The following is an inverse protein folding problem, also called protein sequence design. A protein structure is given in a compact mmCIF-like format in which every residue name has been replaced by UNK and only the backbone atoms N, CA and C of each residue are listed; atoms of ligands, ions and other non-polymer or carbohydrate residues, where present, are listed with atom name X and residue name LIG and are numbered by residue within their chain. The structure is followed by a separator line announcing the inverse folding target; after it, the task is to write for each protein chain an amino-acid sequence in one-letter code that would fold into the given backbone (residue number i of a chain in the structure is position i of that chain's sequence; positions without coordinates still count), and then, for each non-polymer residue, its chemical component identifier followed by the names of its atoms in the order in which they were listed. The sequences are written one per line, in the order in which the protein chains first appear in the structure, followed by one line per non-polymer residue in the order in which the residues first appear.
data_IF_985388682543
#
_entry.id   IF_985388682543
#
_cell.length_a   1.000
_cell.length_b   1.000
_cell.length_c   1.000
_cell.angle_alpha   90.00
_cell.angle_beta   90.00
_cell.angle_gamma   90.00
#
_symmetry.space_group_name_H-M   'P 1'
#
loop_
_entity.id
_entity.type
_entity.pdbx_description
1 polymer ?
#
# COMPACT_ATOMS: atom_id res chain seq x y z
N UNK A 1 -90.59 5.08 53.12
CA UNK A 1 -90.09 4.22 52.78
C UNK A 1 -88.99 3.98 51.84
N UNK A 2 -87.86 3.30 52.64
CA UNK A 2 -86.10 3.59 52.51
C UNK A 2 -85.77 2.64 51.14
N UNK A 3 -85.28 3.80 50.36
CA UNK A 3 -84.66 3.61 49.18
C UNK A 3 -83.05 3.33 49.17
N UNK A 4 -82.60 2.22 49.05
CA UNK A 4 -81.26 1.37 48.96
C UNK A 4 -80.14 1.84 47.80
N UNK A 5 -79.32 2.98 47.99
CA UNK A 5 -78.47 3.15 46.75
C UNK A 5 -77.25 2.23 46.60
N UNK A 6 -77.00 1.59 45.99
CA UNK A 6 -75.89 0.46 45.33
C UNK A 6 -74.82 1.29 44.67
N UNK A 7 -73.89 1.27 45.18
CA UNK A 7 -72.64 2.45 44.59
C UNK A 7 -72.49 1.65 43.57
N UNK A 8 -71.92 1.70 42.49
CA UNK A 8 -71.34 0.57 41.69
C UNK A 8 -69.96 0.82 41.48
N UNK A 9 -68.44 0.45 41.80
CA UNK A 9 -67.42 0.59 41.89
C UNK A 9 -66.89 0.59 40.47
N UNK A 10 -66.44 1.34 40.08
CA UNK A 10 -65.73 0.49 38.73
C UNK A 10 -64.48 0.86 39.25
N UNK A 11 -63.64 -0.25 38.66
CA UNK A 11 -62.20 -0.82 38.97
C UNK A 11 -61.66 -0.37 37.34
N UNK A 12 -60.54 0.78 37.41
CA UNK A 12 -60.45 1.11 36.34
C UNK A 12 -58.90 0.19 36.39
N UNK A 13 -58.69 -0.53 35.43
CA UNK A 13 -57.45 -1.36 34.89
C UNK A 13 -57.00 -0.70 33.74
N UNK A 14 -55.99 0.32 34.47
CA UNK A 14 -54.58 0.63 33.87
C UNK A 14 -53.50 -0.16 33.11
N UNK A 15 -53.48 -0.18 31.83
CA UNK A 15 -52.90 -1.55 30.92
C UNK A 15 -51.72 -0.72 30.44
N UNK A 16 -50.73 -1.14 31.29
CA UNK A 16 -49.45 -0.91 31.17
C UNK A 16 -48.79 -1.47 29.70
N UNK A 17 -48.96 -0.84 28.78
CA UNK A 17 -48.35 -1.08 27.44
C UNK A 17 -46.86 -1.00 27.49
N UNK A 18 -45.88 -2.16 28.09
CA UNK A 18 -44.36 -2.27 27.53
C UNK A 18 -44.25 -1.85 26.34
N UNK A 19 -43.57 -0.66 26.15
CA UNK A 19 -42.91 -0.47 24.50
C UNK A 19 -41.68 -0.61 25.23
N UNK A 20 -41.68 -2.22 24.42
CA UNK A 20 -39.97 -2.43 24.47
C UNK A 20 -39.36 -1.88 23.66
N UNK A 21 -38.57 -0.90 23.85
CA UNK A 21 -37.52 0.10 22.95
C UNK A 21 -36.32 -1.23 22.45
N UNK A 22 -36.52 -1.24 21.49
CA UNK A 22 -35.61 -1.54 20.64
C UNK A 22 -34.41 -1.13 20.29
N UNK A 23 -33.23 -0.65 21.05
CA UNK A 23 -32.04 0.04 20.66
C UNK A 23 -31.23 -0.87 19.69
N UNK A 24 -31.76 -0.85 18.58
CA UNK A 24 -30.59 -1.07 17.50
C UNK A 24 -29.16 -0.48 17.98
N UNK A 25 -28.47 -1.10 17.83
CA UNK A 25 -26.68 -0.83 18.19
C UNK A 25 -26.27 -0.99 17.21
N UNK A 26 -26.10 -0.14 16.78
CA UNK A 26 -25.35 -0.34 15.40
C UNK A 26 -24.22 -0.04 15.42
N UNK A 27 -23.73 -1.27 15.34
CA UNK A 27 -22.09 -1.34 15.03
C UNK A 27 -21.34 -1.21 14.23
N UNK A 28 -21.11 0.47 13.78
CA UNK A 28 -20.19 0.88 12.70
C UNK A 28 -18.78 0.03 12.98
N UNK A 29 -18.73 -0.85 12.15
CA UNK A 29 -17.39 -1.97 11.63
C UNK A 29 -16.49 -0.42 10.96
N UNK A 30 -15.37 -0.24 11.21
CA UNK A 30 -14.58 0.87 10.54
C UNK A 30 -14.30 -0.35 9.51
N UNK A 31 -14.77 0.90 8.49
CA UNK A 31 -14.36 0.04 6.60
C UNK A 31 -13.01 0.14 6.63
N UNK A 32 -12.37 -0.89 6.95
CA UNK A 32 -10.87 -0.25 7.18
C UNK A 32 -10.63 0.15 4.96
N UNK A 33 -10.39 1.54 4.98
CA UNK A 33 -10.08 1.37 3.88
C UNK A 33 -9.00 0.96 2.94
N UNK A 34 -8.54 0.38 2.43
CA UNK A 34 -7.79 -0.49 1.96
C UNK A 34 -6.67 0.86 1.24
N UNK A 35 -5.79 1.06 1.27
CA UNK A 35 -4.69 2.14 1.38
C UNK A 35 -4.39 1.53 -0.74
N UNK A 36 -4.77 2.83 -1.38
CA UNK A 36 -4.43 2.27 -2.89
C UNK A 36 -3.33 3.42 -2.95
N UNK A 37 -2.70 2.29 -3.43
CA UNK A 37 -1.32 3.36 -4.07
C UNK A 37 -1.19 4.62 -5.25
N UNK A 38 -1.05 5.93 -4.93
CA UNK A 38 -0.84 7.25 -5.40
C UNK A 38 -0.43 6.63 -6.88
N UNK A 39 -1.02 7.93 -8.07
CA UNK A 39 -0.35 7.47 -9.26
C UNK A 39 1.07 8.05 -9.12
N UNK A 40 2.28 7.60 -9.88
CA UNK A 40 3.67 7.68 -9.22
C UNK A 40 4.36 8.10 -11.35
N UNK A 41 4.85 8.48 -11.75
CA UNK A 41 5.43 8.27 -12.83
C UNK A 41 7.17 8.59 -12.71
N UNK A 42 7.81 7.53 -13.48
CA UNK A 42 9.00 7.47 -13.21
C UNK A 42 9.89 7.08 -14.98
N UNK A 43 10.69 7.58 -15.10
CA UNK A 43 11.36 7.22 -16.77
C UNK A 43 12.61 6.40 -16.10
N UNK A 44 12.80 5.10 -17.05
CA UNK A 44 13.70 4.55 -16.75
C UNK A 44 15.33 4.64 -17.31
N UNK A 45 16.03 3.98 -17.03
CA UNK A 45 16.98 4.32 -17.88
C UNK A 45 17.83 4.39 -19.60
N UNK A 46 16.43 3.61 -20.28
CA UNK A 46 16.60 3.01 -21.42
C UNK A 46 15.33 4.58 -21.94
N UNK A 47 14.85 5.28 -21.00
CA UNK A 47 14.15 6.65 -21.44
C UNK A 47 12.61 5.88 -21.98
N UNK A 48 11.96 5.06 -21.05
CA UNK A 48 10.55 4.57 -21.10
C UNK A 48 10.12 5.47 -20.41
N UNK A 49 9.13 5.97 -20.22
CA UNK A 49 7.92 6.31 -19.12
C UNK A 49 7.24 5.39 -18.43
N UNK A 50 7.31 5.18 -17.36
CA UNK A 50 6.55 4.48 -16.74
C UNK A 50 5.37 4.81 -15.65
N UNK A 51 3.74 4.80 -15.77
CA UNK A 51 3.47 5.30 -14.55
C UNK A 51 2.63 4.31 -13.60
N UNK A 52 2.98 3.88 -12.64
CA UNK A 52 2.55 3.41 -11.72
C UNK A 52 1.33 3.74 -10.48
N UNK A 53 0.53 2.64 -10.44
CA UNK A 53 0.53 1.17 -10.48
C UNK A 53 0.48 0.62 -12.21
N UNK A 54 1.19 -0.06 -12.49
CA UNK A 54 1.17 -0.73 -14.00
C UNK A 54 -0.17 -1.15 -13.85
N UNK A 55 -0.72 -0.57 -15.06
CA UNK A 55 -2.18 -1.88 -15.47
C UNK A 55 -1.38 -3.37 -16.29
N UNK A 56 -0.97 -4.04 -15.48
CA UNK A 56 -0.88 -5.08 -16.07
C UNK A 56 -1.19 -6.57 -16.64
N UNK A 57 -0.97 -8.06 -16.87
CA UNK A 57 -1.68 -8.57 -16.85
C UNK A 57 -1.21 -9.61 -15.24
N UNK A 58 0.10 -8.65 -14.54
CA UNK A 58 0.25 -9.24 -13.26
C UNK A 58 -0.30 -9.10 -12.15
N UNK A 59 -0.09 -10.34 -11.63
CA UNK A 59 -0.93 -10.13 -10.05
C UNK A 59 -0.29 -9.31 -9.12
N UNK A 60 0.23 -8.76 -9.11
CA UNK A 60 1.25 -7.85 -7.98
C UNK A 60 2.09 -7.48 -8.58
N UNK A 61 2.39 -6.27 -8.01
CA UNK A 61 3.24 -5.06 -8.31
C UNK A 61 4.32 -5.10 -7.03
N UNK A 62 5.64 -5.14 -7.17
CA UNK A 62 6.06 -4.53 -5.72
C UNK A 62 6.50 -3.23 -6.29
N UNK A 63 6.77 -2.25 -5.48
CA UNK A 63 7.63 -1.07 -5.80
C UNK A 63 8.19 -0.83 -3.93
N UNK A 64 9.42 -0.07 -4.50
CA UNK A 64 10.43 0.19 -3.75
C UNK A 64 10.56 1.50 -4.41
N UNK A 65 10.45 2.59 -2.75
CA UNK A 65 10.60 3.64 -2.96
C UNK A 65 11.75 4.50 -2.37
N UNK A 66 12.48 5.51 -2.34
CA UNK A 66 13.36 6.45 -1.85
C UNK A 66 13.37 7.55 -2.54
N UNK A 67 13.64 8.61 -1.47
CA UNK A 67 13.16 9.69 -1.35
C UNK A 67 14.39 10.87 -1.00
N UNK A 68 15.43 10.28 -0.39
CA UNK A 68 16.40 11.00 0.72
C UNK A 68 17.56 10.32 0.32
N UNK A 69 19.19 10.97 0.15
CA UNK A 69 19.88 10.54 -0.31
C UNK A 69 20.53 9.54 0.21
N UNK A 70 20.34 8.87 1.93
CA UNK A 70 20.65 8.04 2.56
C UNK A 70 19.63 7.08 2.22
N UNK A 71 18.65 6.70 1.83
CA UNK A 71 17.89 6.05 1.43
C UNK A 71 18.58 5.48 0.09
N UNK A 72 18.86 6.05 -0.91
CA UNK A 72 18.92 5.54 -2.11
C UNK A 72 19.78 4.38 -1.91
N UNK A 73 21.15 4.60 -1.18
CA UNK A 73 22.01 3.42 -1.62
C UNK A 73 21.49 1.70 -0.32
N UNK A 74 20.68 2.40 -0.06
CA UNK A 74 20.05 1.48 0.49
C UNK A 74 18.57 0.22 -0.44
N UNK A 75 18.14 1.36 -0.96
CA UNK A 75 17.09 0.54 -1.69
C UNK A 75 18.02 -0.28 -2.91
N UNK A 76 19.46 0.04 -3.07
CA UNK A 76 19.73 -0.41 -4.25
C UNK A 76 19.67 -2.13 -3.87
N UNK A 77 20.76 -1.97 -2.02
CA UNK A 77 20.23 -3.45 -1.64
C UNK A 77 19.34 -4.30 -1.43
N UNK A 78 18.21 -3.85 -1.71
CA UNK A 78 17.27 -4.88 -2.56
C UNK A 78 17.37 -5.52 -4.37
N UNK A 79 18.15 -4.59 -5.12
CA UNK A 79 17.50 -4.57 -6.36
C UNK A 79 18.18 -6.13 -6.77
N UNK A 80 19.20 -6.61 -6.63
CA UNK A 80 19.71 -8.15 -6.72
C UNK A 80 18.62 -9.18 -5.85
N UNK A 81 18.73 -9.14 -4.77
CA UNK A 81 17.80 -9.98 -4.38
C UNK A 81 15.82 -10.14 -4.68
N UNK A 82 15.85 -8.78 -5.11
CA UNK A 82 14.05 -9.07 -5.44
C UNK A 82 13.99 -9.28 -6.83
N UNK A 83 15.27 -9.09 -7.89
CA UNK A 83 15.32 -9.40 -8.96
C UNK A 83 15.28 -11.29 -8.98
N UNK A 84 16.23 -11.34 -8.25
CA UNK A 84 16.49 -12.53 -8.19
C UNK A 84 14.99 -13.51 -8.11
N UNK A 85 15.05 -13.32 -7.00
CA UNK A 85 13.50 -14.05 -6.30
C UNK A 85 12.07 -14.06 -6.87
N UNK A 86 11.84 -12.51 -7.70
CA UNK A 86 10.37 -12.25 -8.28
C UNK A 86 10.36 -12.08 -9.95
N UNK A 87 11.50 -11.68 -10.30
CA UNK A 87 11.78 -11.35 -11.98
C UNK A 87 12.26 -12.28 -12.05
N UNK A 88 13.17 -12.76 -12.47
CA UNK A 88 14.47 -13.80 -12.64
C UNK A 88 13.54 -15.26 -12.26
N UNK A 89 12.70 -15.75 -11.06
CA UNK A 89 11.44 -16.72 -10.77
C UNK A 89 12.84 -17.83 -10.51
N UNK A 90 14.13 -17.41 -9.40
CA UNK A 90 14.66 -18.49 -9.18
C UNK A 90 14.27 -18.98 -7.85
N UNK A 91 13.84 -20.08 -7.95
CA UNK A 91 13.27 -20.73 -6.27
C UNK A 91 12.30 -21.88 -6.54
N UNK A 92 11.67 -22.56 -5.62
CA UNK A 92 10.98 -23.15 -5.55
C UNK A 92 9.17 -22.81 -5.98
N UNK A 93 8.68 -21.80 -5.63
CA UNK A 93 7.45 -20.79 -6.30
C UNK A 93 7.63 -19.56 -7.02
N UNK A 94 8.51 -20.11 -7.77
CA UNK A 94 8.72 -19.17 -8.79
C UNK A 94 7.70 -18.65 -9.66
N UNK A 95 6.57 -20.06 -10.14
CA UNK A 95 5.55 -19.93 -10.61
C UNK A 95 4.17 -19.70 -9.82
N UNK A 96 4.72 -19.32 -8.78
CA UNK A 96 3.21 -20.05 -8.24
C UNK A 96 2.80 -18.23 -8.26
N UNK A 97 3.73 -17.14 -8.44
CA UNK A 97 2.93 -15.91 -8.41
C UNK A 97 3.64 -15.35 -9.74
N UNK A 98 2.80 -13.93 -10.36
CA UNK A 98 3.16 -13.15 -11.16
C UNK A 98 3.26 -11.85 -10.51
N UNK A 99 4.74 -10.78 -10.52
CA UNK A 99 4.96 -9.75 -9.45
C UNK A 99 5.75 -8.97 -10.97
N UNK A 100 5.32 -7.63 -10.89
CA UNK A 100 6.17 -6.46 -11.82
C UNK A 100 7.23 -6.19 -10.05
N UNK A 101 8.17 -5.81 -10.79
CA UNK A 101 9.14 -5.34 -9.49
C UNK A 101 9.39 -3.26 -10.16
N UNK A 102 9.58 -2.64 -9.59
CA UNK A 102 9.55 -1.48 -9.65
C UNK A 102 10.97 -0.98 -8.42
N UNK A 103 11.35 -0.33 -8.77
CA UNK A 103 12.44 0.75 -7.61
C UNK A 103 12.58 2.35 -8.27
N UNK A 104 11.82 2.65 -6.90
CA UNK A 104 12.03 4.27 -7.35
C UNK A 104 12.82 5.13 -7.09
N UNK A 105 13.56 5.35 -7.21
CA UNK A 105 14.19 7.05 -6.49
C UNK A 105 13.92 8.26 -6.89
N UNK A 106 13.08 8.87 -5.74
CA UNK A 106 12.47 9.93 -6.05
C UNK A 106 13.04 11.07 -5.74
N UNK A 107 13.20 12.32 -7.10
CA UNK A 107 13.86 13.35 -6.83
C UNK A 107 13.03 14.62 -6.29
N UNK A 108 13.31 14.86 -5.14
CA UNK A 108 11.74 15.91 -4.24
C UNK A 108 12.75 17.16 -3.74
N UNK A 109 12.25 18.37 -4.20
CA UNK A 109 12.93 19.49 -3.37
C UNK A 109 14.95 19.86 -3.61
N UNK A 110 15.30 19.89 -3.42
CA UNK A 110 16.65 20.41 -3.66
C UNK A 110 17.32 19.08 -3.83
N UNK A 111 16.98 18.21 -3.55
CA UNK A 111 17.70 16.63 -4.88
C UNK A 111 17.21 16.35 -5.83
N UNK A 112 16.09 17.27 -6.32
CA UNK A 112 15.87 17.28 -8.11
C UNK A 112 16.77 17.85 -9.25
N UNK A 113 17.84 18.51 -8.63
CA UNK A 113 19.20 18.63 -9.28
C UNK A 113 19.87 17.83 -9.25
N UNK A 114 19.91 16.61 -8.83
CA UNK A 114 20.73 14.91 -9.21
C UNK A 114 20.24 14.05 -9.81
N UNK A 115 18.70 14.55 -10.18
CA UNK A 115 18.25 13.29 -11.02
C UNK A 115 19.03 13.21 -12.48
N UNK A 116 19.55 14.05 -13.10
CA UNK A 116 20.15 14.18 -14.39
C UNK A 116 22.07 13.24 -14.14
N UNK A 117 21.82 13.67 -13.53
CA UNK A 117 23.61 13.07 -12.77
C UNK A 117 23.28 11.85 -12.34
N UNK A 118 22.41 11.87 -11.35
CA UNK A 118 22.22 10.02 -11.26
C UNK A 118 21.72 9.23 -11.95
N UNK A 119 20.46 9.59 -12.84
CA UNK A 119 20.24 8.79 -14.06
C UNK A 119 21.42 8.23 -14.85
N UNK A 120 22.37 9.73 -15.66
CA UNK A 120 23.57 9.44 -16.40
C UNK A 120 24.50 8.29 -15.67
N UNK A 121 24.71 8.29 -14.40
CA UNK A 121 25.71 7.34 -13.74
C UNK A 121 25.05 6.08 -13.77
N UNK A 122 23.46 5.46 -13.41
CA UNK A 122 22.65 4.66 -13.79
C UNK A 122 22.86 3.75 -14.44
N UNK A 123 22.86 4.43 -15.91
CA UNK A 123 22.97 4.44 -17.38
C UNK A 123 24.58 3.65 -17.84
N UNK A 124 25.27 3.81 -17.27
CA UNK A 124 26.65 3.67 -17.43
C UNK A 124 27.28 2.33 -16.86
N UNK A 125 26.37 2.60 -14.92
CA UNK A 125 26.89 1.14 -14.43
C UNK A 125 26.21 0.35 -14.37
N UNK A 126 24.74 -0.01 -14.94
CA UNK A 126 23.33 -0.65 -13.98
C UNK A 126 23.68 -2.09 -14.92
N UNK A 127 23.57 -2.74 -13.93
CA UNK A 127 23.29 -4.22 -14.69
C UNK A 127 22.11 -4.43 -15.80
N UNK A 128 22.10 -4.95 -17.02
CA UNK A 128 21.23 -5.22 -18.39
C UNK A 128 19.99 -5.46 -17.33
N UNK A 129 19.90 -6.31 -16.61
CA UNK A 129 18.27 -6.83 -15.65
C UNK A 129 17.56 -6.23 -15.11
N UNK A 130 18.95 -4.80 -14.31
CA UNK A 130 17.77 -4.15 -13.55
C UNK A 130 17.01 -2.84 -14.09
N UNK A 131 17.59 -2.38 -15.29
CA UNK A 131 17.46 -1.33 -15.98
C UNK A 131 16.63 -0.88 -16.45
N UNK A 132 15.47 -1.81 -16.89
CA UNK A 132 14.00 -1.38 -16.71
C UNK A 132 12.90 -1.67 -15.70
N UNK A 133 13.89 -2.01 -14.50
CA UNK A 133 13.49 -2.22 -13.19
C UNK A 133 13.44 -1.21 -12.38
N UNK A 134 14.42 0.37 -12.74
CA UNK A 134 14.53 1.56 -12.10
C UNK A 134 14.05 2.29 -12.38
N UNK A 135 13.11 3.22 -11.85
CA UNK A 135 12.34 4.47 -12.69
C UNK A 135 12.96 5.66 -12.23
N UNK A 136 12.94 6.51 -12.74
CA UNK A 136 13.62 7.70 -12.04
C UNK A 136 12.91 8.98 -12.01
N UNK A 137 12.46 9.70 -11.15
CA UNK A 137 10.97 9.85 -10.66
C UNK A 137 11.17 11.58 -10.12
N UNK A 138 10.53 12.34 -10.65
CA UNK A 138 10.69 13.88 -9.95
C UNK A 138 9.37 14.25 -9.56
N UNK A 139 8.03 13.60 -9.81
CA UNK A 139 6.73 13.82 -8.63
C UNK A 139 7.25 14.21 -7.42
N UNK A 140 5.83 14.96 -7.09
CA UNK A 140 5.40 15.57 -6.06
C UNK A 140 5.72 14.57 -4.85
N UNK A 141 6.23 14.41 -3.82
CA UNK A 141 5.94 13.87 -2.80
C UNK A 141 4.74 14.09 -2.07
N UNK A 142 4.40 15.15 -1.72
CA UNK A 142 3.45 15.43 -0.87
C UNK A 142 2.11 13.86 -1.19
N UNK A 143 1.44 13.98 -2.26
CA UNK A 143 0.95 12.80 -2.18
C UNK A 143 0.61 11.66 -2.00
N UNK A 144 2.00 11.33 -1.86
CA UNK A 144 2.83 9.81 -1.56
C UNK A 144 3.03 10.11 -0.16
N UNK A 145 3.09 10.86 0.40
CA UNK A 145 3.54 11.01 2.04
C UNK A 145 2.09 10.87 2.43
N UNK A 146 1.30 11.46 2.08
CA UNK A 146 -0.19 11.27 2.63
C UNK A 146 -1.04 10.23 2.21
N UNK A 147 -0.67 9.14 1.64
CA UNK A 147 -1.76 8.07 1.06
C UNK A 147 -0.59 6.95 1.81
N UNK A 148 0.52 7.39 1.78
CA UNK A 148 1.42 6.19 2.17
C UNK A 148 2.53 6.25 3.31
N UNK A 149 1.92 6.98 4.24
CA UNK A 149 2.83 7.20 5.26
C UNK A 149 4.53 8.01 5.62
N UNK A 150 5.02 8.16 4.36
CA UNK A 150 6.01 8.07 4.06
C UNK A 150 6.80 9.21 5.10
N UNK A 151 7.11 9.13 6.34
CA UNK A 151 7.59 9.45 7.61
C UNK A 151 9.44 10.34 7.61
N UNK A 152 10.02 8.93 7.02
CA UNK A 152 11.56 9.48 7.47
C UNK A 152 11.91 8.97 6.34
N UNK A 153 12.84 10.28 5.63
CA UNK A 153 13.66 10.41 3.97
C UNK A 153 14.64 9.57 4.29
N UNK A 154 15.71 9.17 4.89
CA UNK A 154 16.68 8.37 5.65
C UNK A 154 16.23 7.14 5.02
N UNK A 155 15.33 6.35 5.20
CA UNK A 155 14.86 4.65 4.59
C UNK A 155 13.95 4.41 3.41
N UNK A 156 14.07 3.72 2.65
CA UNK A 156 13.39 3.12 1.57
C UNK A 156 12.14 2.32 2.04
N UNK A 157 11.31 2.52 1.24
CA UNK A 157 9.77 2.06 1.63
C UNK A 157 10.09 1.26 0.69
N UNK A 158 9.34 -0.39 0.92
CA UNK A 158 8.63 -1.23 0.04
C UNK A 158 7.19 -1.49 0.22
N UNK A 159 6.18 -1.70 -1.22
CA UNK A 159 5.06 -1.82 -0.85
C UNK A 159 4.36 -3.39 -1.73
N UNK A 160 3.96 -4.27 -1.54
CA UNK A 160 3.13 -4.95 -2.36
C UNK A 160 1.56 -4.82 -2.66
N UNK A 161 1.43 -4.72 -3.91
CA UNK A 161 0.10 -4.24 -4.58
C UNK A 161 -0.54 -5.24 -5.13
N UNK A 162 -1.97 -5.25 -4.84
CA UNK A 162 -2.75 -5.87 -6.20
C UNK A 162 -3.06 -5.86 -7.05
N UNK A 163 -3.12 -6.44 -8.31
CA UNK A 163 -4.17 -6.09 -9.73
C UNK A 163 -4.90 -5.36 -9.20
N UNK A 164 -5.09 -4.58 -8.24
CA UNK A 164 -6.41 -3.16 -8.55
C UNK A 164 -5.42 -2.19 -7.98
N UNK A 165 -4.26 -1.98 -7.57
CA UNK A 165 -3.64 -0.89 -7.45
C UNK A 165 -3.17 -0.75 -6.22
N UNK A 166 -4.02 -1.83 -4.94
CA UNK A 166 -4.36 -2.00 -3.41
C UNK A 166 -3.13 -2.12 -2.84
N UNK A 167 -2.27 -1.58 -1.55
CA UNK A 167 -1.68 -1.90 -0.68
C UNK A 167 -2.05 -3.39 -0.05
N UNK A 168 -1.53 -4.34 -0.10
CA UNK A 168 -1.35 -5.29 0.54
C UNK A 168 -0.36 -5.98 1.43
N UNK A 169 0.75 -5.46 0.90
CA UNK A 169 1.76 -5.65 2.34
C UNK A 169 3.03 -4.19 2.15
N UNK A 170 3.13 -3.73 3.18
CA UNK A 170 4.32 -2.79 3.41
C UNK A 170 5.60 -3.22 3.91
N UNK A 171 6.75 -2.76 3.97
CA UNK A 171 8.10 -3.10 4.73
C UNK A 171 8.98 -1.66 4.31
N UNK A 172 9.99 -1.36 5.03
CA UNK A 172 10.62 -0.70 5.22
C UNK A 172 11.77 -0.95 5.58
N UNK A 173 13.08 0.20 5.04
CA UNK A 173 14.55 -0.15 5.87
C UNK A 173 15.23 -0.63 5.27
N UNK A 174 16.80 -1.13 5.17
CA UNK A 174 17.40 -2.21 5.14
C UNK A 174 17.22 -3.73 4.10
N UNK A 175 17.73 -4.04 3.49
CA UNK A 175 17.54 -5.29 3.13
C UNK A 175 17.35 -6.81 3.98
N UNK A 176 16.61 -7.16 4.29
CA UNK A 176 16.86 -8.81 4.83
C UNK A 176 15.97 -9.74 3.63
N UNK A 177 16.68 -11.15 4.06
CA UNK A 177 15.69 -12.07 3.91
C UNK A 177 14.30 -12.25 4.49
N UNK A 178 14.43 -11.69 5.83
CA UNK A 178 13.03 -12.08 6.01
C UNK A 178 11.94 -11.46 5.81
N UNK A 179 12.31 -9.67 5.08
CA UNK A 179 11.35 -9.02 4.39
C UNK A 179 10.94 -9.49 3.52
N UNK A 180 11.94 -10.25 2.61
CA UNK A 180 11.83 -10.46 1.62
C UNK A 180 10.62 -11.76 1.20
N UNK A 181 10.80 -12.89 2.57
CA UNK A 181 10.14 -13.99 2.52
C UNK A 181 8.43 -13.27 3.01
N UNK A 182 8.61 -12.48 3.66
CA UNK A 182 7.03 -11.56 4.07
C UNK A 182 6.72 -11.18 2.72
N UNK A 183 6.80 -10.18 2.15
CA UNK A 183 6.66 -10.15 0.37
C UNK A 183 6.12 -11.32 0.14
N UNK A 184 6.81 -13.04 -0.08
CA UNK A 184 6.08 -13.54 -0.74
C UNK A 184 5.45 -14.62 -0.61
N UNK A 185 5.12 -14.97 0.84
CA UNK A 185 4.43 -15.04 1.68
C UNK A 185 2.58 -14.86 1.26
N UNK A 186 2.48 -13.21 1.14
CA UNK A 186 1.31 -12.13 1.18
C UNK A 186 0.91 -12.62 -0.26
N UNK A 187 1.92 -12.81 -1.52
CA UNK A 187 1.37 -13.31 -2.55
C UNK A 187 1.44 -14.98 -2.96
N UNK A 188 1.07 -15.53 -2.52
CA UNK A 188 0.99 -16.94 -1.86
C UNK A 188 -0.10 -17.41 -1.33
N UNK A 189 -0.65 -16.22 -0.87
CA UNK A 189 -2.10 -16.34 -0.21
C UNK A 189 -3.10 -16.52 -1.23
#
# INVERSE_FOLDING_TARGET
VIGMMIACHRSNLTSMRNALLFTSLFVTLPLLAQEVFPTLQGETANGVTVTLPVKTSSKFTIIGLAYGQKASPLLEEWYGPSYLRFVAKHGLFASAYEADVYFVPLFVGANKAAYEPSLRKFRKSAEPEIVDHVLFSKDDLEPLQEALGLDNKDIPYFFVLDASGRVIHRTQGTFSDEKLEAMEEIMLQ
#
